data_IF_241814590278
#
_entry.id   IF_241814590278
#
_cell.length_a   1.000
_cell.length_b   1.000
_cell.length_c   1.000
_cell.angle_alpha   90.00
_cell.angle_beta   90.00
_cell.angle_gamma   90.00
#
_symmetry.space_group_name_H-M   'P 1'
#
loop_
_entity.id
_entity.type
_entity.pdbx_description
1 polymer ?
#
# COMPACT_ATOMS: atom_id res chain seq x y z
N UNK A 1 8.83 23.15 4.31
CA UNK A 1 7.94 22.95 5.58
C UNK A 1 7.18 21.42 5.32
N UNK A 2 6.66 20.61 6.31
CA UNK A 2 6.17 19.53 6.51
C UNK A 2 4.71 19.97 6.94
N UNK A 3 4.14 19.50 5.84
CA UNK A 3 2.53 19.91 6.12
C UNK A 3 1.39 19.23 6.77
N UNK A 4 1.61 17.59 6.32
CA UNK A 4 0.92 16.25 6.59
C UNK A 4 1.76 15.44 7.40
N UNK A 5 1.17 15.06 9.07
CA UNK A 5 2.23 14.35 9.93
C UNK A 5 1.92 12.87 9.15
N UNK A 6 0.83 12.26 8.59
CA UNK A 6 0.48 11.17 7.96
C UNK A 6 -0.07 10.95 6.43
N UNK A 7 0.20 10.36 5.75
CA UNK A 7 -0.24 10.36 4.30
C UNK A 7 -0.42 9.08 4.04
N UNK A 8 -2.10 8.59 3.82
CA UNK A 8 -2.17 7.08 3.12
C UNK A 8 -2.24 7.49 1.71
N UNK A 9 -1.66 6.93 1.22
CA UNK A 9 -1.59 6.45 -0.33
C UNK A 9 -2.61 5.32 -0.40
N UNK A 10 -3.60 5.52 -2.15
CA UNK A 10 -4.72 4.92 -2.13
C UNK A 10 -4.53 4.47 -3.69
N UNK A 11 -4.48 3.41 -4.50
CA UNK A 11 -4.75 3.49 -5.92
C UNK A 11 -6.10 3.98 -6.78
N UNK A 12 -5.79 4.38 -7.13
CA UNK A 12 -7.32 4.99 -8.21
C UNK A 12 -8.28 3.61 -8.56
N UNK A 13 -7.82 2.60 -9.01
CA UNK A 13 -8.43 1.46 -9.44
C UNK A 13 -8.88 0.64 -8.24
N UNK A 14 -8.86 1.57 -6.83
CA UNK A 14 -9.33 0.98 -5.59
C UNK A 14 -10.66 1.34 -4.95
N UNK A 15 -12.03 0.07 -4.82
CA UNK A 15 -13.00 -0.07 -4.36
C UNK A 15 -13.20 0.68 -2.90
N UNK A 16 -13.30 1.43 -2.38
CA UNK A 16 -13.82 2.11 -0.89
C UNK A 16 -14.86 1.12 -0.25
N UNK A 17 -15.07 0.41 0.54
CA UNK A 17 -16.26 -0.15 1.19
C UNK A 17 -16.74 0.70 2.37
N UNK A 18 -15.77 1.00 3.20
CA UNK A 18 -16.30 1.54 4.80
C UNK A 18 -15.34 2.75 5.37
N UNK A 19 -15.91 3.41 6.28
CA UNK A 19 -14.88 4.39 6.95
C UNK A 19 -13.28 3.53 7.20
N UNK A 20 -12.10 4.35 6.47
CA UNK A 20 -10.55 3.97 6.83
C UNK A 20 -9.94 4.54 7.53
N UNK A 21 -10.85 6.06 8.10
CA UNK A 21 -9.61 7.04 8.93
C UNK A 21 -9.12 6.27 9.76
N UNK A 22 -9.46 5.42 10.47
CA UNK A 22 -9.29 3.90 11.79
C UNK A 22 -7.86 3.78 11.35
N UNK A 23 -7.07 3.80 10.39
CA UNK A 23 -6.11 3.53 10.10
C UNK A 23 -5.31 4.42 10.50
N UNK A 24 -5.30 5.97 10.87
CA UNK A 24 -4.17 7.02 11.31
C UNK A 24 -4.33 6.50 12.69
N UNK A 25 -4.97 5.63 13.16
CA UNK A 25 -4.77 5.44 14.50
C UNK A 25 -4.40 4.08 14.90
N UNK A 26 -4.02 3.91 14.09
CA UNK A 26 -2.54 1.59 14.22
C UNK A 26 -1.43 2.40 15.01
N UNK A 27 -1.35 1.66 15.69
CA UNK A 27 0.06 1.60 16.80
C UNK A 27 1.16 1.19 16.21
N UNK A 28 0.67 0.63 14.84
CA UNK A 28 1.98 0.95 13.95
C UNK A 28 1.74 1.93 12.79
N UNK A 29 1.33 2.78 13.23
CA UNK A 29 1.66 3.69 11.96
C UNK A 29 1.93 5.34 12.94
N UNK A 30 1.58 5.30 14.13
CA UNK A 30 1.20 6.03 15.33
C UNK A 30 3.09 6.73 15.72
N UNK A 31 3.98 5.57 15.76
CA UNK A 31 5.20 5.67 16.39
C UNK A 31 6.27 5.08 15.11
N UNK A 32 7.06 6.20 15.09
CA UNK A 32 8.60 6.31 13.78
C UNK A 32 9.03 4.92 14.64
N UNK A 33 9.84 4.21 13.62
CA UNK A 33 11.07 3.43 13.64
C UNK A 33 12.40 3.87 13.78
N UNK A 34 13.03 3.72 14.53
CA UNK A 34 14.23 4.26 14.78
C UNK A 34 15.29 3.34 13.45
N UNK A 35 16.31 3.59 13.06
CA UNK A 35 17.26 2.87 12.45
C UNK A 35 18.16 2.27 13.44
N UNK A 36 18.17 1.18 14.05
CA UNK A 36 19.23 0.85 14.76
C UNK A 36 20.47 0.17 14.36
N UNK A 37 21.66 0.46 15.05
CA UNK A 37 22.89 -0.06 14.53
C UNK A 37 22.71 -1.56 14.18
N UNK A 38 22.39 -2.03 14.77
CA UNK A 38 21.81 -3.61 14.46
C UNK A 38 21.35 -4.23 12.96
N UNK A 39 20.65 -3.43 12.59
CA UNK A 39 20.35 -3.70 11.26
C UNK A 39 21.14 -3.92 10.22
N UNK A 40 21.51 -4.36 8.94
CA UNK A 40 22.09 -4.71 8.06
C UNK A 40 22.51 -3.20 7.41
N UNK A 41 23.58 -2.79 7.06
CA UNK A 41 23.94 -1.65 6.46
C UNK A 41 23.40 -1.82 5.05
N UNK A 42 23.02 -0.40 4.87
CA UNK A 42 22.56 -0.16 3.19
C UNK A 42 23.84 -1.06 2.10
N UNK A 43 23.80 -1.63 1.28
CA UNK A 43 24.45 -2.17 0.08
C UNK A 43 25.46 -1.31 -0.20
N UNK A 44 24.65 -0.14 -0.81
CA UNK A 44 25.22 1.06 -1.41
C UNK A 44 25.98 2.18 -1.03
N UNK A 45 25.75 2.11 0.56
CA UNK A 45 25.74 3.51 1.34
C UNK A 45 25.06 4.85 1.66
N UNK A 46 23.84 4.53 0.79
CA UNK A 46 22.88 5.18 0.65
C UNK A 46 22.27 6.03 2.20
N UNK A 47 21.76 7.75 2.17
CA UNK A 47 21.79 7.77 3.40
C UNK A 47 20.99 7.41 4.03
N UNK A 48 20.61 6.81 5.10
CA UNK A 48 19.41 6.69 5.94
C UNK A 48 19.15 7.78 6.78
N UNK A 49 17.41 7.82 6.72
CA UNK A 49 17.20 9.01 7.66
C UNK A 49 17.06 8.04 9.14
N UNK A 50 17.45 9.08 10.19
CA UNK A 50 17.30 8.76 11.61
C UNK A 50 16.26 7.52 12.19
N UNK A 51 14.75 8.05 11.81
CA UNK A 51 13.69 7.49 11.50
C UNK A 51 12.83 7.40 10.59
N UNK A 52 11.50 6.77 10.44
CA UNK A 52 10.95 6.39 9.63
C UNK A 52 9.35 5.77 10.08
N UNK A 53 8.78 6.38 9.28
CA UNK A 53 7.20 5.81 9.39
C UNK A 53 6.58 5.26 8.05
N UNK A 54 6.76 3.71 7.76
CA UNK A 54 6.26 3.01 6.13
C UNK A 54 5.64 2.22 6.59
N UNK A 55 4.44 1.81 6.96
CA UNK A 55 3.44 1.05 6.53
C UNK A 55 2.29 0.27 5.56
N UNK A 56 2.75 -1.14 5.19
CA UNK A 56 1.99 -1.06 4.04
C UNK A 56 0.91 -2.67 4.56
N UNK A 57 0.18 -2.97 3.38
CA UNK A 57 -0.45 -4.43 3.16
C UNK A 57 0.07 -5.31 2.74
N UNK A 58 0.67 -6.19 3.01
CA UNK A 58 0.93 -7.70 2.25
C UNK A 58 -0.04 -7.62 1.22
N UNK A 59 0.94 -8.19 -0.30
CA UNK A 59 0.10 -8.74 -1.15
C UNK A 59 -0.73 -10.02 -0.43
N UNK A 60 -2.27 -10.36 -0.91
CA UNK A 60 -3.41 -11.37 -0.43
C UNK A 60 -2.69 -12.72 -0.92
N UNK A 61 -2.15 -12.49 -2.28
CA UNK A 61 -1.55 -13.52 -2.96
C UNK A 61 -0.61 -13.59 -3.39
N UNK A 62 0.76 -14.63 -3.66
CA UNK A 62 1.70 -14.83 -4.15
C UNK A 62 1.69 -13.91 -5.99
N UNK A 63 1.64 -12.77 -5.92
CA UNK A 63 1.84 -12.38 -6.82
C UNK A 63 0.65 -12.31 -7.92
N UNK A 64 -0.51 -12.28 -7.32
CA UNK A 64 -2.02 -12.05 -8.09
C UNK A 64 -2.51 -13.18 -8.31
N UNK A 65 -2.71 -14.06 -7.38
CA UNK A 65 -3.56 -15.36 -6.92
C UNK A 65 -4.44 -14.88 -5.93
N UNK A 66 -5.91 -15.19 -6.29
CA UNK A 66 -7.04 -14.68 -5.86
C UNK A 66 -7.31 -15.89 -4.81
N UNK A 67 -7.05 -17.15 -4.93
CA UNK A 67 -7.57 -17.73 -4.29
C UNK A 67 -6.49 -18.16 -3.08
N UNK A 68 -6.56 -17.48 -1.67
CA UNK A 68 -5.87 -17.02 -1.04
C UNK A 68 -6.40 -17.01 0.53
N UNK A 69 -6.30 -17.63 1.15
CA UNK A 69 -6.98 -18.14 2.66
C UNK A 69 -7.62 -16.55 3.03
N UNK A 70 -8.29 -16.80 4.34
CA UNK A 70 -8.72 -15.35 4.79
C UNK A 70 -8.79 -15.89 6.43
N UNK A 71 -8.03 -15.18 7.47
CA UNK A 71 -7.30 -13.61 6.97
C UNK A 71 -5.88 -14.01 6.02
N UNK A 72 -5.24 -13.30 5.14
CA UNK A 72 -4.49 -13.42 4.60
C UNK A 72 -3.05 -13.11 5.41
N UNK A 73 -2.22 -14.58 4.66
CA UNK A 73 -0.91 -14.58 5.24
C UNK A 73 0.14 -13.06 4.99
N UNK A 74 0.99 -12.93 5.88
CA UNK A 74 1.62 -11.90 5.74
C UNK A 74 2.80 -12.35 4.60
N UNK A 75 3.37 -11.47 3.50
CA UNK A 75 3.85 -12.13 2.34
C UNK A 75 5.77 -10.91 2.59
N UNK A 76 6.55 -12.01 1.73
CA UNK A 76 7.71 -10.98 2.02
C UNK A 76 7.42 -9.92 1.17
N UNK A 77 6.54 -9.23 -0.04
CA UNK A 77 6.15 -8.01 -0.60
C UNK A 77 4.93 -7.67 -0.31
N UNK A 78 4.91 -6.55 -0.53
CA UNK A 78 3.53 -5.49 -0.40
C UNK A 78 3.15 -5.00 -1.93
N UNK A 79 2.07 -4.48 -1.45
CA UNK A 79 1.52 -3.41 -2.89
C UNK A 79 1.47 -2.11 -2.76
N UNK A 80 1.90 -1.43 -3.74
CA UNK A 80 2.26 -0.08 -3.91
C UNK A 80 1.15 0.73 -4.04
N UNK A 81 -0.22 -0.05 -4.31
CA UNK A 81 -0.88 0.41 -4.46
C UNK A 81 -2.02 1.03 -2.84
N UNK A 82 -1.66 0.70 -1.58
CA UNK A 82 -1.84 0.86 -0.15
C UNK A 82 -0.96 0.94 0.57
N UNK A 83 -0.48 2.06 1.05
CA UNK A 83 0.58 2.58 1.64
C UNK A 83 0.33 3.87 2.61
N UNK A 84 1.13 4.01 4.01
CA UNK A 84 0.95 5.10 4.60
C UNK A 84 2.30 5.20 5.22
N UNK A 85 2.65 6.46 4.89
CA UNK A 85 3.85 6.96 4.97
C UNK A 85 4.01 8.20 6.31
N UNK A 86 5.14 8.67 6.43
CA UNK A 86 5.00 9.67 7.42
C UNK A 86 6.13 10.38 6.17
N UNK A 87 5.28 11.80 5.48
CA UNK A 87 6.77 12.45 4.71
C UNK A 87 7.76 12.68 5.67
N UNK A 88 9.07 12.83 4.82
CA UNK A 88 9.74 13.02 5.56
C UNK A 88 11.58 13.59 4.46
N UNK A 89 11.63 14.28 4.30
CA UNK A 89 13.22 14.84 3.13
C UNK A 89 14.16 13.89 3.10
N UNK A 90 14.37 13.45 4.36
CA UNK A 90 15.67 12.84 4.56
C UNK A 90 15.23 11.00 3.74
N UNK A 91 14.09 10.44 4.03
CA UNK A 91 13.59 9.37 3.30
C UNK A 91 13.21 9.82 1.69
N UNK A 92 12.67 11.18 1.40
CA UNK A 92 12.99 11.14 0.15
C UNK A 92 14.06 11.18 -0.77
N UNK A 93 15.62 11.78 -0.26
CA UNK A 93 16.72 12.02 -0.38
C UNK A 93 17.31 10.41 -0.59
N UNK A 94 16.91 9.45 0.50
CA UNK A 94 17.08 8.89 0.20
C UNK A 94 16.78 7.39 -0.73
N UNK A 95 15.09 7.46 -1.18
CA UNK A 95 14.58 7.05 -2.48
C UNK A 95 15.05 7.55 -3.49
N UNK A 96 15.37 8.89 -3.80
CA UNK A 96 16.64 9.34 -4.92
C UNK A 96 17.47 8.52 -5.19
N UNK A 97 18.26 8.69 -4.10
CA UNK A 97 19.58 7.76 -4.01
C UNK A 97 19.45 6.22 -4.39
N UNK A 98 18.27 5.60 -4.20
CA UNK A 98 18.10 3.84 -4.09
C UNK A 98 18.11 4.26 -6.01
N UNK A 99 17.44 4.91 -6.41
CA UNK A 99 16.86 5.38 -8.11
C UNK A 99 18.25 5.68 -8.45
N UNK A 100 19.22 5.86 -8.01
CA UNK A 100 20.21 6.50 -8.89
C UNK A 100 21.20 5.59 -9.26
N UNK A 101 21.27 4.04 -8.68
CA UNK A 101 21.65 3.17 -9.13
C UNK A 101 21.01 2.11 -9.91
N UNK A 102 21.62 1.98 -10.97
CA UNK A 102 21.58 0.29 -12.05
C UNK A 102 21.51 -0.37 -11.53
N UNK A 103 20.11 -1.43 -11.59
CA UNK A 103 19.70 -2.44 -11.41
C UNK A 103 19.60 -2.79 -10.22
N UNK A 104 19.46 -2.30 -9.42
CA UNK A 104 18.90 -2.29 -7.96
C UNK A 104 17.62 -2.71 -7.86
N UNK A 105 16.57 -2.96 -8.46
CA UNK A 105 15.53 -3.80 -8.69
C UNK A 105 14.55 -3.56 -10.01
N UNK A 106 13.95 -4.84 -9.81
CA UNK A 106 13.30 -4.88 -11.79
C UNK A 106 12.13 -3.43 -12.05
N UNK A 107 12.24 -2.89 -12.77
CA UNK A 107 11.37 -1.70 -13.28
C UNK A 107 10.20 -1.58 -14.01
N UNK A 108 9.51 -3.08 -14.24
CA UNK A 108 8.58 -3.68 -14.73
C UNK A 108 7.00 -2.61 -14.12
N UNK A 109 7.03 -2.95 -12.48
CA UNK A 109 6.69 -1.96 -12.09
C UNK A 109 7.17 -0.98 -11.14
N UNK A 110 7.86 -0.22 -11.34
CA UNK A 110 9.06 0.82 -11.11
C UNK A 110 8.70 1.07 -9.59
N UNK A 111 7.00 1.65 -9.11
CA UNK A 111 7.15 2.30 -7.84
C UNK A 111 6.96 1.10 -6.77
N UNK A 112 6.31 -0.14 -7.51
CA UNK A 112 5.91 -1.22 -6.05
C UNK A 112 7.40 -1.63 -5.77
N UNK A 113 8.15 -2.27 -7.39
CA UNK A 113 9.69 -2.67 -6.88
C UNK A 113 10.49 -1.60 -6.08
N UNK A 114 10.10 -0.64 -6.68
CA UNK A 114 11.18 0.47 -5.46
C UNK A 114 11.28 0.70 -4.31
N UNK A 115 9.65 0.83 -3.65
CA UNK A 115 9.27 0.57 -2.05
C UNK A 115 9.56 -0.96 -1.73
N UNK A 116 9.22 -2.07 -2.47
CA UNK A 116 9.62 -3.04 -1.86
C UNK A 116 10.88 -3.00 -1.50
N UNK A 117 12.07 -3.17 -2.63
CA UNK A 117 13.62 -2.94 -2.53
C UNK A 117 13.95 -1.95 -0.92
N UNK A 118 13.35 -0.59 -1.21
CA UNK A 118 13.75 0.29 0.02
C UNK A 118 13.41 -0.16 1.53
N UNK A 119 12.10 -0.41 1.43
CA UNK A 119 11.57 -1.06 2.76
C UNK A 119 11.08 -2.63 3.16
N UNK A 120 12.26 -3.69 2.11
CA UNK A 120 12.09 -4.62 2.06
C UNK A 120 12.40 -5.67 3.80
N UNK A 121 11.50 -6.62 4.14
CA UNK A 121 11.88 -6.94 5.31
C UNK A 121 12.83 -7.27 6.29
N UNK A 122 13.85 -7.78 5.12
CA UNK A 122 15.10 -7.79 5.68
C UNK A 122 16.15 -6.51 5.31
N UNK A 123 15.80 -5.68 5.07
CA UNK A 123 16.62 -4.46 4.88
C UNK A 123 16.74 -3.93 6.25
N UNK A 124 17.50 -2.44 5.92
CA UNK A 124 17.48 -1.17 6.93
C UNK A 124 16.58 -0.97 7.04
N UNK A 125 15.18 -0.80 6.40
CA UNK A 125 14.20 -0.13 6.68
C UNK A 125 12.45 -0.61 6.17
N UNK A 126 12.58 -2.24 7.16
CA UNK A 126 11.47 -3.00 7.26
C UNK A 126 10.10 -1.86 7.13
N UNK A 127 9.26 -2.47 5.76
CA UNK A 127 7.97 -2.42 6.27
C UNK A 127 7.32 -2.99 7.50
N UNK A 128 5.69 -1.70 8.18
CA UNK A 128 5.20 -2.34 8.88
C UNK A 128 4.04 -2.87 8.58
N UNK A 129 3.77 -4.17 8.65
CA UNK A 129 1.80 -4.60 8.23
C UNK A 129 1.54 -3.64 8.83
N UNK A 130 0.20 -3.28 8.08
CA UNK A 130 -1.18 -3.08 8.53
C UNK A 130 -2.04 -3.71 8.34
N UNK A 131 -3.17 -3.68 9.46
CA UNK A 131 -4.20 -4.93 9.55
C UNK A 131 -4.73 -5.07 8.04
N UNK A 132 -5.07 -6.73 7.70
CA UNK A 132 -5.70 -6.75 6.93
C UNK A 132 -7.27 -6.38 6.43
N UNK A 133 -7.46 -5.89 7.57
CA UNK A 133 -8.96 -5.18 7.24
C UNK A 133 -8.88 -4.28 6.61
N UNK A 134 -7.85 -3.05 6.23
CA UNK A 134 -7.68 -2.11 5.73
C UNK A 134 -7.80 -2.68 4.02
N UNK A 135 -7.37 -3.52 3.32
CA UNK A 135 -7.03 -3.67 2.21
C UNK A 135 -6.45 -4.90 1.59
N UNK A 136 -7.52 -5.25 0.67
CA UNK A 136 -6.88 -6.58 0.15
C UNK A 136 -6.97 -6.58 -1.38
N UNK A 137 -5.73 -6.94 -2.00
CA UNK A 137 -5.19 -6.93 -3.44
C UNK A 137 -5.62 -8.43 -3.66
N UNK A 138 -6.39 -8.61 -4.88
CA UNK A 138 -6.38 -9.50 -5.64
C UNK A 138 -7.46 -10.48 -5.08
N UNK A 139 -8.73 -9.40 -4.88
CA UNK A 139 -9.36 -9.73 -3.57
C UNK A 139 -10.46 -11.22 -4.06
N UNK A 140 -11.13 -11.95 -2.86
CA UNK A 140 -12.18 -13.24 -3.24
C UNK A 140 -13.44 -12.06 -2.55
N UNK A 141 -14.38 -13.23 -3.04
CA UNK A 141 -15.20 -13.32 -1.91
C UNK A 141 -15.54 -13.02 -0.31
N UNK A 142 -14.34 -13.80 -0.24
CA UNK A 142 -14.37 -13.81 1.72
C UNK A 142 -13.99 -12.42 2.34
N UNK A 143 -13.18 -11.83 1.60
CA UNK A 143 -12.28 -10.42 1.81
C UNK A 143 -13.42 -9.43 1.74
N UNK A 144 -14.59 -9.35 0.44
CA UNK A 144 -15.52 -8.92 0.38
C UNK A 144 -16.61 -9.09 1.99
N UNK A 145 -17.15 -10.25 2.32
CA UNK A 145 -18.16 -11.01 3.57
C UNK A 145 -17.00 -10.35 4.53
N UNK A 146 -16.13 -10.22 4.35
CA UNK A 146 -15.21 -9.96 6.04
C UNK A 146 -15.60 -8.74 6.44
N UNK A 147 -15.98 -7.70 5.32
CA UNK A 147 -15.67 -6.29 5.48
C UNK A 147 -14.79 -5.53 5.17
N UNK A 148 -13.46 -6.05 4.40
CA UNK A 148 -12.18 -5.42 4.01
C UNK A 148 -12.96 -3.86 3.78
N UNK A 149 -11.89 -2.87 4.14
CA UNK A 149 -12.20 -1.95 3.78
C UNK A 149 -11.94 -0.81 2.91
N UNK A 150 -10.63 -1.40 2.02
CA UNK A 150 -10.35 -1.10 0.69
C UNK A 150 -10.11 -2.48 -0.08
N UNK A 151 -11.03 -2.47 -1.24
CA UNK A 151 -10.72 -3.35 -2.55
C UNK A 151 -9.77 -3.47 -3.56
N UNK A 152 -8.40 -3.58 -3.97
CA UNK A 152 -8.00 -2.86 -4.57
C UNK A 152 -7.77 -3.92 -6.25
N UNK A 153 -8.09 -3.88 -7.36
CA UNK A 153 -8.08 -4.53 -8.57
C UNK A 153 -8.72 -4.07 -9.95
N UNK A 154 -8.39 -4.74 -11.06
CA UNK A 154 -8.84 -3.89 -12.35
C UNK A 154 -10.20 -4.49 -12.32
N UNK A 155 -11.59 -3.92 -11.50
CA UNK A 155 -12.91 -4.69 -12.19
C UNK A 155 -13.57 -3.87 -12.63
N UNK A 156 -12.78 -3.28 -13.48
CA UNK A 156 -13.47 -3.21 -15.14
C UNK A 156 -13.21 -4.11 -15.94
N UNK A 157 -12.20 -5.07 -15.30
CA UNK A 157 -11.91 -5.94 -16.66
C UNK A 157 -11.47 -7.14 -16.01
N UNK A 158 -11.54 -7.68 -14.71
CA UNK A 158 -11.43 -8.52 -14.20
C UNK A 158 -12.12 -9.05 -12.55
N UNK A 159 -11.75 -10.04 -11.81
CA UNK A 159 -12.51 -10.60 -10.58
C UNK A 159 -13.81 -10.89 -10.62
N UNK A 160 -14.48 -11.52 -9.15
CA UNK A 160 -15.74 -11.60 -9.37
C UNK A 160 -16.43 -10.98 -9.62
N UNK A 161 -17.60 -11.64 -10.44
CA UNK A 161 -18.44 -11.36 -11.28
C UNK A 161 -19.25 -10.24 -10.38
N UNK A 162 -19.63 -10.44 -9.45
CA UNK A 162 -20.54 -9.44 -7.89
C UNK A 162 -19.37 -8.30 -7.93
N UNK A 163 -17.73 -8.06 -7.80
CA UNK A 163 -17.08 -7.33 -7.30
C UNK A 163 -16.82 -6.32 -8.46
N UNK A 164 -17.05 -6.97 -10.06
CA UNK A 164 -16.72 -6.24 -10.75
C UNK A 164 -18.68 -5.52 -10.78
N UNK A 165 -19.54 -6.14 -10.44
CA UNK A 165 -20.73 -5.62 -10.58
C UNK A 165 -21.44 -4.35 -9.23
N UNK A 166 -20.38 -4.37 -8.50
CA UNK A 166 -19.68 -3.50 -7.20
C UNK A 166 -19.10 -2.18 -7.80
N UNK A 167 -17.65 -2.59 -8.70
CA UNK A 167 -17.64 -1.29 -9.47
C UNK A 167 -17.98 -0.48 -10.32
N UNK A 168 -19.03 -1.40 -11.47
CA UNK A 168 -19.90 -0.45 -12.17
C UNK A 168 -21.01 0.21 -11.33
N UNK A 169 -21.41 -0.10 -10.14
CA UNK A 169 -22.64 0.35 -9.61
C UNK A 169 -21.91 1.58 -8.89
N UNK A 170 -20.59 1.61 -8.55
CA UNK A 170 -20.12 2.92 -7.52
C UNK A 170 -19.52 4.01 -8.53
N UNK A 171 -19.13 3.18 -10.01
CA UNK A 171 -19.18 4.11 -11.12
C UNK A 171 -20.28 4.80 -11.08
N UNK A 172 -21.90 4.13 -11.96
CA UNK A 172 -22.08 4.64 -12.14
C UNK A 172 -23.09 5.94 -11.19
N UNK A 173 -22.88 5.54 -10.05
CA UNK A 173 -23.45 6.73 -9.15
C UNK A 173 -22.77 7.96 -9.06
N UNK A 174 -21.07 7.40 -9.58
CA UNK A 174 -20.91 8.69 -9.61
C UNK A 174 -20.85 9.71 -10.92
N UNK A 175 -20.89 8.99 -11.54
CA UNK A 175 -21.07 9.62 -12.77
C UNK A 175 -23.29 10.49 -12.90
N UNK A 176 -23.84 9.78 -12.35
CA UNK A 176 -24.95 10.19 -12.42
C UNK A 176 -24.71 11.41 -10.96
N UNK A 177 -24.60 11.67 -10.45
CA UNK A 177 -23.68 12.64 -8.85
C UNK A 177 -23.50 14.06 -10.00
N UNK A 178 -22.48 13.55 -10.99
CA UNK A 178 -21.79 14.79 -11.91
C UNK A 178 -23.00 15.07 -13.28
N UNK A 179 -23.16 14.41 -13.18
CA UNK A 179 -24.47 14.50 -14.95
C UNK A 179 -25.33 15.35 -14.43
N UNK A 180 -25.54 15.18 -12.81
CA UNK A 180 -26.87 16.18 -12.26
C UNK A 180 -27.23 17.35 -12.47
N UNK A 181 -27.64 18.36 -13.16
CA UNK A 181 -27.25 19.91 -12.79
C UNK A 181 -27.54 20.15 -11.08
N UNK A 182 -26.55 20.91 -10.62
CA UNK A 182 -26.24 21.29 -9.25
C UNK A 182 -27.61 22.04 -8.90
N UNK A 183 -28.33 21.79 -8.11
CA UNK A 183 -29.46 22.16 -7.24
C UNK A 183 -28.97 23.51 -6.74
#
# INVERSE_FOLDING_TARGET
MIEYDRILFIDAGTLIQSKIDEIFHEPKVQRALDISSNRPPNTNGDPLPKNYVFAARSDNGLTGERNHPFPPLQSQFFSAGFFLIAPSPALFEYLLSVMSHNHQFDPRTMEQSLLNYAFRRFGPMPWRELHYKWSATWPNLEDLGAGVGTLHEKFWSTGPPELQRLWRLQKDAMERYYASPAK
#
